data_IF_513210703099
#
_entry.id   IF_513210703099
#
_cell.length_a   1.000
_cell.length_b   1.000
_cell.length_c   1.000
_cell.angle_alpha   90.00
_cell.angle_beta   90.00
_cell.angle_gamma   90.00
#
_symmetry.space_group_name_H-M   'P 1'
#
loop_
_entity.id
_entity.type
_entity.pdbx_description
1 polymer ?
#
# COMPACT_ATOMS: atom_id res chain seq x y z
N UNK A 1 -53.91 14.03 17.11
CA UNK A 1 -53.60 14.95 15.65
C UNK A 1 -52.63 15.40 15.73
N UNK A 2 -51.72 15.14 15.20
CA UNK A 2 -51.31 14.70 13.88
C UNK A 2 -51.47 15.27 12.46
N UNK A 3 -50.54 16.11 11.90
CA UNK A 3 -49.89 16.08 10.71
C UNK A 3 -49.23 17.46 10.34
N UNK A 4 -47.41 16.98 10.52
CA UNK A 4 -46.96 17.13 8.93
C UNK A 4 -46.61 18.62 8.55
N UNK A 5 -45.58 18.50 7.54
CA UNK A 5 -44.70 17.87 6.07
C UNK A 5 -43.18 18.06 6.64
N UNK A 6 -42.68 16.83 6.53
CA UNK A 6 -41.74 16.48 5.16
C UNK A 6 -40.89 17.07 4.70
N UNK A 7 -39.67 16.70 4.66
CA UNK A 7 -38.18 16.52 4.06
C UNK A 7 -37.76 15.23 3.54
N UNK A 8 -38.18 14.81 2.26
CA UNK A 8 -37.49 13.27 1.66
C UNK A 8 -36.84 12.47 3.08
N UNK A 9 -36.87 11.31 3.03
CA UNK A 9 -36.39 10.17 3.96
C UNK A 9 -35.64 9.56 2.28
N UNK A 10 -34.03 9.51 1.92
CA UNK A 10 -33.80 8.39 0.46
C UNK A 10 -34.15 7.20 0.87
N UNK A 11 -34.89 6.40 -0.28
CA UNK A 11 -35.51 4.75 -0.05
C UNK A 11 -33.75 4.12 -0.20
N UNK A 12 -32.86 4.12 0.14
CA UNK A 12 -32.17 3.39 -0.19
C UNK A 12 -31.21 2.61 1.03
N UNK A 13 -31.34 1.62 1.42
CA UNK A 13 -30.76 0.90 2.40
C UNK A 13 -29.31 0.92 2.22
N UNK A 14 -28.31 1.53 2.97
CA UNK A 14 -26.90 1.84 2.94
C UNK A 14 -26.59 0.42 3.49
N UNK A 15 -27.06 -0.82 3.71
CA UNK A 15 -26.60 -2.05 4.87
C UNK A 15 -25.75 -2.40 3.31
N UNK A 16 -25.42 -2.03 1.74
CA UNK A 16 -24.93 -2.76 0.74
C UNK A 16 -23.53 -1.94 0.48
N UNK A 17 -23.29 -0.88 0.91
CA UNK A 17 -22.30 -0.01 0.54
C UNK A 17 -21.08 -0.12 1.00
N UNK A 18 -21.66 -0.97 2.65
CA UNK A 18 -20.19 -1.39 3.39
C UNK A 18 -20.20 -3.07 3.26
N UNK A 19 -18.90 -3.73 2.62
CA UNK A 19 -19.23 -5.27 3.10
C UNK A 19 -18.96 -5.70 4.69
N UNK A 20 -19.42 -6.72 4.89
CA UNK A 20 -19.55 -7.27 5.97
C UNK A 20 -17.72 -7.49 6.49
N UNK A 21 -17.01 -6.07 6.43
CA UNK A 21 -15.95 -5.98 6.68
C UNK A 21 -15.54 -5.83 7.99
N UNK A 22 -16.23 -5.61 9.55
CA UNK A 22 -15.99 -5.59 10.49
C UNK A 22 -16.62 -6.41 11.37
N UNK A 23 -17.82 -7.78 10.76
CA UNK A 23 -18.13 -8.26 12.10
C UNK A 23 -17.39 -9.56 12.26
N UNK A 24 -16.60 -9.56 11.21
CA UNK A 24 -15.29 -11.10 11.64
C UNK A 24 -13.79 -10.48 11.81
N UNK A 25 -13.71 -9.54 12.65
CA UNK A 25 -12.41 -8.85 13.09
C UNK A 25 -12.63 -9.56 14.17
N UNK A 26 -10.98 -9.96 15.05
CA UNK A 26 -11.24 -10.60 16.21
C UNK A 26 -11.22 -9.34 17.01
N UNK A 27 -12.36 -9.12 17.73
CA UNK A 27 -12.35 -8.42 18.91
C UNK A 27 -11.68 -8.47 20.27
N UNK A 28 -10.56 -7.81 19.78
CA UNK A 28 -10.29 -7.27 21.00
C UNK A 28 -8.26 -6.42 21.02
N UNK A 29 -7.59 -6.75 19.44
CA UNK A 29 -6.50 -6.16 19.07
C UNK A 29 -6.79 -4.78 18.69
N UNK A 30 -6.42 -3.49 19.07
CA UNK A 30 -5.66 -2.60 18.77
C UNK A 30 -5.28 -2.78 17.32
N UNK A 31 -6.03 -2.13 15.89
CA UNK A 31 -5.39 -2.11 14.60
C UNK A 31 -4.37 -0.86 14.58
N UNK A 32 -3.33 -1.39 15.29
CA UNK A 32 -1.94 -0.16 15.31
C UNK A 32 -2.24 0.18 13.56
N UNK A 33 -2.21 1.33 13.40
CA UNK A 33 -2.17 2.43 11.87
C UNK A 33 -0.58 2.38 11.75
N UNK A 34 -0.36 1.76 10.82
CA UNK A 34 1.48 2.01 11.01
C UNK A 34 2.03 2.85 10.22
N UNK A 35 2.34 4.43 10.64
CA UNK A 35 2.45 5.33 9.63
C UNK A 35 3.64 5.12 8.74
N UNK A 36 4.63 4.33 8.82
CA UNK A 36 5.92 4.18 7.99
C UNK A 36 6.89 3.06 8.03
N UNK A 37 6.30 1.60 8.72
CA UNK A 37 6.51 0.61 8.56
C UNK A 37 6.32 0.07 6.86
N UNK A 38 7.44 -0.47 6.76
CA UNK A 38 7.80 -1.13 5.32
C UNK A 38 6.93 -2.55 5.41
N UNK A 39 6.64 -2.69 3.95
CA UNK A 39 5.67 -3.71 3.60
C UNK A 39 5.90 -5.04 4.37
N UNK A 40 7.75 -5.67 4.34
CA UNK A 40 8.16 -6.49 5.17
C UNK A 40 7.14 -6.45 6.74
N UNK A 41 7.66 -5.62 7.72
CA UNK A 41 6.98 -5.61 8.42
C UNK A 41 5.86 -5.22 9.13
N UNK A 42 4.74 -4.80 8.40
CA UNK A 42 3.61 -5.13 8.11
C UNK A 42 3.28 -6.36 7.96
N UNK A 43 3.38 -7.11 7.50
CA UNK A 43 3.23 -8.62 6.93
C UNK A 43 3.97 -8.95 8.30
N UNK A 44 4.86 -9.04 8.77
CA UNK A 44 5.46 -9.94 9.66
C UNK A 44 4.53 -9.43 11.38
N UNK A 45 4.20 -8.32 11.50
CA UNK A 45 3.76 -7.54 12.70
C UNK A 45 2.21 -7.95 12.85
N UNK A 46 1.50 -8.89 11.91
CA UNK A 46 0.12 -8.90 11.82
C UNK A 46 -0.62 -7.60 11.74
N UNK A 47 0.21 -6.80 10.76
CA UNK A 47 -0.70 -5.18 10.73
C UNK A 47 -1.47 -5.80 9.53
N UNK A 48 -2.64 -4.33 9.06
CA UNK A 48 -3.83 -5.03 8.35
C UNK A 48 -3.06 -3.86 7.00
N UNK A 49 -2.99 -4.79 6.06
CA UNK A 49 -2.54 -4.70 4.52
C UNK A 49 -3.65 -4.19 3.92
N UNK A 50 -4.18 -3.56 3.68
CA UNK A 50 -5.24 -3.10 2.23
C UNK A 50 -4.75 -3.46 0.61
N UNK A 51 -4.85 -4.70 0.27
CA UNK A 51 -4.55 -5.71 -0.97
C UNK A 51 -4.60 -4.79 -1.80
N UNK A 52 -3.58 -3.87 -2.61
CA UNK A 52 -3.38 -3.16 -4.18
C UNK A 52 -2.87 -4.23 -4.47
N UNK A 53 -2.54 -5.06 -4.69
CA UNK A 53 -1.41 -6.07 -5.37
C UNK A 53 -1.59 -6.63 -6.32
N UNK A 54 -2.93 -6.32 -6.47
CA UNK A 54 -3.80 -6.68 -8.66
C UNK A 54 -3.39 -5.47 -9.48
N UNK A 55 -3.03 -4.22 -8.87
CA UNK A 55 -2.40 -3.16 -9.93
C UNK A 55 -1.05 -3.61 -10.46
N UNK A 56 0.21 -4.38 -9.62
CA UNK A 56 1.11 -5.27 -10.15
C UNK A 56 0.82 -5.34 -11.27
N UNK A 57 0.47 -6.64 -11.94
CA UNK A 57 -0.14 -7.40 -13.31
C UNK A 57 -0.70 -5.64 -14.06
N UNK A 58 -1.11 -5.00 -13.71
CA UNK A 58 -1.95 -4.02 -14.64
C UNK A 58 -0.70 -3.28 -14.96
N UNK A 59 0.71 -2.81 -13.99
CA UNK A 59 1.25 -2.08 -14.34
C UNK A 59 2.42 -2.61 -15.29
N UNK A 60 2.39 -3.40 -14.92
CA UNK A 60 3.10 -4.48 -16.18
C UNK A 60 2.50 -4.59 -17.39
N UNK A 61 1.89 -4.83 -17.46
CA UNK A 61 0.57 -4.99 -18.77
C UNK A 61 0.45 -3.67 -19.41
N UNK A 62 0.90 -2.14 -18.65
CA UNK A 62 0.43 -0.80 -19.87
C UNK A 62 1.73 -0.80 -20.05
N UNK A 63 3.23 -1.49 -20.03
CA UNK A 63 4.25 -1.77 -20.65
C UNK A 63 4.70 0.36 -21.01
N UNK A 64 4.31 1.02 -19.83
CA UNK A 64 4.83 2.50 -19.72
C UNK A 64 6.14 2.94 -19.66
N UNK A 65 7.10 3.71 -20.15
CA UNK A 65 8.44 4.12 -19.52
C UNK A 65 8.22 4.74 -18.06
N UNK A 66 7.51 5.24 -17.95
CA UNK A 66 7.25 5.71 -16.62
C UNK A 66 6.20 5.68 -16.11
N UNK A 67 5.84 5.80 -14.74
CA UNK A 67 4.56 5.85 -14.41
C UNK A 67 4.22 6.94 -13.22
N UNK A 68 4.03 8.22 -13.18
CA UNK A 68 4.14 9.38 -12.59
C UNK A 68 2.89 9.11 -11.61
N UNK A 69 2.73 9.02 -10.40
CA UNK A 69 1.68 8.61 -9.24
C UNK A 69 1.84 9.97 -8.64
N UNK A 70 0.86 11.24 -9.09
CA UNK A 70 0.37 12.39 -8.83
C UNK A 70 -0.60 12.56 -7.81
N UNK A 71 -0.56 11.85 -7.00
CA UNK A 71 -1.82 12.25 -6.02
C UNK A 71 -0.79 12.93 -4.43
N UNK A 72 -2.02 13.16 -3.89
CA UNK A 72 -1.84 14.06 -2.32
C UNK A 72 -1.14 13.14 -1.05
N UNK A 73 -0.85 13.66 -0.07
CA UNK A 73 0.57 13.63 0.75
C UNK A 73 -0.30 12.54 1.80
N UNK A 74 0.31 11.48 2.10
CA UNK A 74 -0.17 10.15 3.02
C UNK A 74 -1.10 9.25 2.30
N UNK A 75 -1.30 9.31 0.61
CA UNK A 75 -2.20 8.14 0.33
C UNK A 75 -1.40 6.94 0.06
N UNK A 76 -0.40 6.73 1.20
CA UNK A 76 0.08 5.52 0.80
C UNK A 76 0.97 4.98 -0.01
N UNK A 77 1.79 6.20 -1.01
CA UNK A 77 2.82 5.84 -2.02
C UNK A 77 4.09 4.69 -1.30
N UNK A 78 4.30 5.32 -0.21
CA UNK A 78 5.63 4.51 0.38
C UNK A 78 5.36 3.45 0.35
N UNK A 79 4.66 2.55 1.29
CA UNK A 79 3.73 1.66 1.36
C UNK A 79 4.10 0.70 0.02
N UNK A 80 3.09 1.09 -0.95
CA UNK A 80 2.90 0.26 -2.12
C UNK A 80 4.36 0.32 -3.03
N UNK A 81 5.34 1.33 -2.99
CA UNK A 81 6.50 1.09 -3.67
C UNK A 81 6.94 -0.18 -2.72
N UNK A 82 7.23 -0.29 -1.36
CA UNK A 82 7.86 -1.21 -0.55
C UNK A 82 7.28 -2.48 -0.83
N UNK A 83 5.95 -2.36 -1.24
CA UNK A 83 4.93 -3.78 -1.60
C UNK A 83 5.68 -3.91 -3.17
N UNK A 84 6.00 -3.17 -4.13
CA UNK A 84 7.19 -3.29 -5.23
C UNK A 84 8.01 -4.01 -5.24
N UNK A 85 9.01 -3.42 -4.36
CA UNK A 85 10.76 -3.88 -3.78
C UNK A 85 10.36 -4.78 -3.47
N UNK A 86 9.41 -5.25 -2.11
CA UNK A 86 9.41 -6.68 -2.15
C UNK A 86 9.21 -7.69 -3.00
N UNK A 87 8.36 -7.23 -3.98
CA UNK A 87 7.65 -8.35 -5.09
C UNK A 87 8.63 -8.44 -6.32
N UNK A 88 9.48 -7.34 -6.49
CA UNK A 88 10.68 -7.76 -7.47
C UNK A 88 11.70 -8.15 -7.23
N UNK A 89 12.12 -8.03 -5.36
CA UNK A 89 13.34 -8.44 -5.10
C UNK A 89 13.69 -10.17 -5.07
N UNK A 90 14.38 -10.28 -5.94
CA UNK A 90 15.32 -11.49 -5.49
C UNK A 90 15.43 -12.60 -3.81
N UNK A 91 15.61 -11.17 -3.37
CA UNK A 91 16.00 -11.51 -1.71
C UNK A 91 15.15 -11.92 -1.33
N UNK A 92 13.63 -11.50 -1.71
CA UNK A 92 12.29 -12.08 -1.26
C UNK A 92 11.86 -13.45 -1.56
N UNK A 93 12.74 -14.25 -2.37
CA UNK A 93 12.01 -15.15 -2.98
C UNK A 93 11.91 -16.38 -1.80
N UNK A 94 12.45 -16.48 -0.86
CA UNK A 94 12.31 -17.60 0.14
C UNK A 94 11.08 -17.74 0.64
N UNK A 95 10.85 -15.94 1.07
CA UNK A 95 9.75 -15.86 1.92
C UNK A 95 8.15 -14.93 1.25
N UNK A 96 8.18 -15.00 -0.36
CA UNK A 96 7.79 -15.03 -1.02
C UNK A 96 5.57 -15.17 -0.68
N UNK A 97 5.95 -16.93 -0.53
CA UNK A 97 4.41 -17.57 0.07
C UNK A 97 3.92 -16.51 1.49
N UNK A 98 5.00 -16.48 2.27
CA UNK A 98 4.52 -15.48 3.35
C UNK A 98 4.37 -14.39 3.62
N UNK A 99 4.83 -13.50 2.45
CA UNK A 99 4.69 -12.37 2.48
C UNK A 99 3.74 -11.62 1.06
N UNK A 100 3.18 -12.77 0.45
CA UNK A 100 2.69 -12.95 -0.47
C UNK A 100 0.96 -13.81 -0.85
N UNK A 101 1.17 -14.99 -0.38
CA UNK A 101 0.53 -15.99 -0.52
C UNK A 101 -1.22 -16.12 -0.31
N UNK A 102 -1.57 -14.82 0.54
CA UNK A 102 -2.69 -14.80 1.03
C UNK A 102 -3.27 -13.57 0.06
N UNK A 103 -2.49 -12.58 -0.92
CA UNK A 103 -2.73 -11.42 -1.89
C UNK A 103 -3.12 -11.91 -3.10
N UNK A 104 -3.70 -10.86 -3.73
CA UNK A 104 -3.91 -11.19 -5.16
C UNK A 104 -3.11 -11.57 -6.37
N UNK A 105 -2.10 -11.13 -5.61
CA UNK A 105 -0.39 -11.38 -6.71
C UNK A 105 0.48 -12.41 -6.15
N UNK A 106 -0.20 -12.75 -4.70
CA UNK A 106 1.18 -14.52 -4.36
C UNK A 106 -0.13 -15.12 -4.80
N UNK A 107 -1.38 -14.90 -5.33
CA UNK A 107 -2.15 -16.19 -5.85
C UNK A 107 -1.73 -16.20 -7.21
N UNK A 108 -1.76 -15.08 -8.38
CA UNK A 108 -1.79 -14.90 -9.51
C UNK A 108 -0.52 -14.54 -9.56
N UNK A 109 0.73 -14.87 -9.72
CA UNK A 109 2.30 -14.50 -9.56
C UNK A 109 2.61 -14.24 -11.28
N UNK A 110 3.38 -13.01 -11.49
CA UNK A 110 3.74 -12.66 -12.47
C UNK A 110 5.18 -13.32 -12.78
N UNK A 111 5.88 -13.64 -14.21
CA UNK A 111 6.86 -14.05 -14.44
C UNK A 111 8.00 -13.20 -14.09
N UNK A 112 7.91 -11.91 -13.50
CA UNK A 112 8.80 -10.84 -13.05
C UNK A 112 9.07 -11.11 -11.45
N UNK A 113 7.90 -11.72 -10.72
CA UNK A 113 8.21 -11.63 -9.07
C UNK A 113 9.31 -12.47 -8.87
N UNK A 114 9.99 -11.61 -7.97
CA UNK A 114 11.29 -12.30 -7.48
C UNK A 114 12.34 -12.42 -8.31
N UNK A 115 12.23 -11.63 -9.69
CA UNK A 115 13.45 -11.68 -10.66
C UNK A 115 14.38 -10.58 -10.63
N UNK A 116 14.08 -9.38 -10.02
CA UNK A 116 15.18 -8.33 -10.07
C UNK A 116 16.53 -8.33 -8.71
N UNK A 117 17.47 -7.51 -8.73
CA UNK A 117 18.08 -7.28 -8.24
C UNK A 117 17.91 -5.54 -8.29
N UNK A 118 16.85 -5.08 -6.80
CA UNK A 118 16.64 -3.85 -6.82
C UNK A 118 17.41 -2.89 -5.77
N UNK A 119 17.10 -1.67 -5.78
CA UNK A 119 17.60 -0.81 -5.20
C UNK A 119 16.97 0.38 -5.07
N UNK A 120 16.88 0.49 -3.84
CA UNK A 120 16.00 1.43 -2.78
C UNK A 120 17.00 2.30 -2.99
N UNK A 121 16.24 3.59 -3.07
CA UNK A 121 17.19 5.10 -2.99
C UNK A 121 15.49 6.28 -2.26
N UNK A 122 15.42 6.95 -1.65
CA UNK A 122 14.99 7.64 -0.95
C UNK A 122 15.74 9.07 -0.80
N UNK A 123 14.68 10.22 -1.66
CA UNK A 123 15.48 11.26 -1.53
C UNK A 123 14.43 12.62 -0.84
N UNK A 124 13.76 12.28 -0.27
CA UNK A 124 12.23 13.23 0.40
C UNK A 124 12.84 14.00 1.39
N UNK A 125 13.94 13.58 2.01
CA UNK A 125 14.74 13.97 3.44
C UNK A 125 15.64 15.16 2.80
N UNK A 126 16.51 14.91 1.55
CA UNK A 126 17.54 16.08 1.66
C UNK A 126 16.89 17.19 1.10
N UNK A 127 18.17 17.63 1.87
CA UNK A 127 17.67 19.86 1.60
C UNK A 127 18.54 20.08 0.89
N UNK A 128 17.33 20.53 0.22
CA UNK A 128 17.80 21.23 -1.73
C UNK A 128 18.21 22.71 -2.05
N UNK A 129 17.96 23.40 -0.76
CA UNK A 129 17.75 24.76 -0.44
C UNK A 129 19.01 25.43 0.07
N UNK A 130 19.35 25.06 0.34
CA UNK A 130 20.84 24.92 1.61
C UNK A 130 22.04 25.03 0.95
N UNK A 131 23.42 24.65 1.89
CA UNK A 131 24.44 24.68 0.96
C UNK A 131 25.06 23.39 0.28
N UNK A 132 25.91 23.14 -0.55
CA UNK A 132 26.67 22.27 -1.04
C UNK A 132 26.72 20.98 0.50
N UNK A 133 27.32 21.76 1.17
CA UNK A 133 28.28 20.97 2.45
C UNK A 133 26.59 20.36 2.93
N UNK A 134 25.84 21.02 3.13
CA UNK A 134 24.49 20.67 4.04
C UNK A 134 23.58 18.93 3.27
N UNK A 135 23.75 19.45 1.93
CA UNK A 135 23.10 18.19 0.74
C UNK A 135 24.15 17.08 1.02
N UNK A 136 25.73 17.71 0.79
CA UNK A 136 26.32 16.07 0.86
C UNK A 136 26.49 15.48 2.20
N UNK A 137 26.19 16.21 3.50
CA UNK A 137 26.16 15.45 4.57
C UNK A 137 24.65 14.79 4.42
N UNK A 138 23.49 15.57 4.14
CA UNK A 138 21.91 14.48 3.94
C UNK A 138 22.21 13.53 2.87
N UNK A 139 22.92 13.61 1.76
CA UNK A 139 23.17 12.28 0.97
C UNK A 139 23.62 10.95 1.77
N UNK A 140 24.63 11.15 2.84
CA UNK A 140 25.77 10.42 2.82
C UNK A 140 25.05 9.48 4.45
N UNK A 141 23.86 10.53 5.27
CA UNK A 141 23.26 9.52 6.29
C UNK A 141 22.58 8.70 5.29
#
# INVERSE_FOLDING_TARGET
MAFLRKLVRPRFPLSHLFPRFLSDAPSSKTLKIFSEELFIDLRQESGYYLDKTAFISKIEDLNARAIPSLRPRRFGKTLFLSTLFSYYDIKNREQFEQLFGDLYIGKNPTPLASSFLILKRNFAGLRTNETYDVFNADFHE
#
